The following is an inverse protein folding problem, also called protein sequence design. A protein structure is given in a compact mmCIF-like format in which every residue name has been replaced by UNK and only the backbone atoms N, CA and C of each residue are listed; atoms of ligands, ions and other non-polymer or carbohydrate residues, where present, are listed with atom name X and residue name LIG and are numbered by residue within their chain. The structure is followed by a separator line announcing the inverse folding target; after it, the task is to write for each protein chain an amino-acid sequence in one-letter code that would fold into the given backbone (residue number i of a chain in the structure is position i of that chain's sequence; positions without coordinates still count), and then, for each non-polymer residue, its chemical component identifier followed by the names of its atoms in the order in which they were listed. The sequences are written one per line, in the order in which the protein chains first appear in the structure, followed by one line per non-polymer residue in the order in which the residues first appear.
data_IF_353736024251
#
_entry.id   IF_353736024251
#
_cell.length_a   1.000
_cell.length_b   1.000
_cell.length_c   1.000
_cell.angle_alpha   90.00
_cell.angle_beta   90.00
_cell.angle_gamma   90.00
#
_symmetry.space_group_name_H-M   'P 1'
#
loop_
_entity.id
_entity.type
_entity.pdbx_description
1 polymer ?
#
# COMPACT_ATOMS: atom_id res chain seq x y z
N UNK A 1 -31.93 -8.24 23.19
CA UNK A 1 -30.74 -6.88 23.51
C UNK A 1 -29.62 -7.66 23.23
N UNK A 2 -28.81 -8.65 22.53
CA UNK A 2 -27.66 -9.32 22.48
C UNK A 2 -26.49 -7.99 22.93
N UNK A 3 -26.25 -7.55 24.15
CA UNK A 3 -25.16 -6.80 24.29
C UNK A 3 -23.59 -7.00 23.70
N UNK A 4 -23.67 -5.86 22.69
CA UNK A 4 -22.58 -6.08 22.09
C UNK A 4 -20.94 -6.27 23.09
N UNK A 5 -19.90 -6.79 22.63
CA UNK A 5 -19.16 -6.63 24.15
C UNK A 5 -18.28 -4.91 23.56
N UNK A 6 -17.80 -4.71 24.93
CA UNK A 6 -17.27 -3.23 24.59
C UNK A 6 -15.96 -3.53 23.71
N UNK A 7 -16.44 -2.06 22.88
CA UNK A 7 -15.07 -2.11 21.49
C UNK A 7 -15.44 -3.32 20.11
N UNK A 8 -16.53 -3.67 20.18
CA UNK A 8 -16.90 -4.36 18.87
C UNK A 8 -17.65 -3.17 18.03
N UNK A 9 -18.38 -2.64 18.20
CA UNK A 9 -19.09 -1.63 18.02
C UNK A 9 -17.92 -0.65 17.17
N UNK A 10 -16.68 -0.14 18.08
CA UNK A 10 -15.44 0.61 17.51
C UNK A 10 -15.08 -0.39 16.18
N UNK A 11 -15.14 -1.54 16.10
CA UNK A 11 -14.27 -2.86 15.20
C UNK A 11 -14.98 -2.44 13.85
N UNK A 12 -16.31 -2.65 14.36
CA UNK A 12 -17.55 -2.70 13.04
C UNK A 12 -17.67 -1.33 12.59
N UNK A 13 -17.09 -0.25 13.33
CA UNK A 13 -17.17 1.15 12.69
C UNK A 13 -16.04 1.58 11.69
N UNK A 14 -14.82 1.02 12.19
CA UNK A 14 -13.63 0.95 11.77
C UNK A 14 -13.65 -0.07 10.22
N UNK A 15 -14.68 -0.98 10.38
CA UNK A 15 -14.67 -1.87 8.89
C UNK A 15 -15.71 -1.52 7.94
N UNK A 16 -16.70 -0.44 8.72
CA UNK A 16 -17.59 0.08 7.52
C UNK A 16 -17.15 0.98 7.19
N UNK A 17 -16.11 2.02 7.24
CA UNK A 17 -15.39 3.07 6.84
C UNK A 17 -14.52 2.29 5.85
N UNK A 18 -13.38 1.36 5.94
CA UNK A 18 -12.79 0.97 5.45
C UNK A 18 -13.79 0.23 3.66
N UNK A 19 -14.83 -0.44 4.35
CA UNK A 19 -15.58 -1.24 3.18
C UNK A 19 -16.33 -0.37 2.28
N UNK A 20 -16.77 1.12 2.96
CA UNK A 20 -17.42 2.01 1.90
C UNK A 20 -16.73 2.76 1.53
N UNK A 21 -15.35 3.19 1.79
CA UNK A 21 -14.27 3.52 0.54
C UNK A 21 -13.55 2.31 -0.36
N UNK A 22 -13.80 1.06 -0.06
CA UNK A 22 -13.14 0.35 -1.07
C UNK A 22 -14.61 0.38 -1.77
N UNK A 23 -15.81 0.55 -1.71
CA UNK A 23 -17.00 0.74 -2.32
C UNK A 23 -16.86 1.53 -3.71
N UNK A 24 -16.58 3.19 -2.97
CA UNK A 24 -16.69 4.07 -3.46
C UNK A 24 -15.46 3.82 -4.49
N UNK A 25 -14.32 3.53 -4.19
CA UNK A 25 -12.88 3.17 -4.93
C UNK A 25 -13.83 2.31 -6.56
N UNK A 26 -13.69 1.09 -5.90
CA UNK A 26 -14.75 -0.21 -6.50
C UNK A 26 -15.67 0.76 -8.30
N UNK A 27 -16.39 1.66 -7.50
CA UNK A 27 -17.56 2.26 -8.47
C UNK A 27 -16.73 2.85 -9.34
N UNK A 28 -15.54 3.45 -8.81
CA UNK A 28 -15.06 4.76 -9.37
C UNK A 28 -14.00 3.68 -10.72
N UNK A 29 -13.91 2.67 -10.12
CA UNK A 29 -12.86 1.92 -11.52
C UNK A 29 -14.03 1.40 -11.90
N UNK A 30 -15.55 0.93 -12.05
CA UNK A 30 -16.47 0.56 -13.24
C UNK A 30 -17.21 1.66 -13.71
N UNK A 31 -17.34 2.18 -13.45
CA UNK A 31 -17.89 3.81 -13.49
C UNK A 31 -17.10 4.45 -14.60
N UNK A 32 -15.78 4.92 -14.32
CA UNK A 32 -14.87 5.03 -15.37
C UNK A 32 -14.33 4.97 -16.48
N UNK A 33 -13.87 5.32 -17.47
CA UNK A 33 -13.11 4.41 -18.76
C UNK A 33 -12.37 3.31 -18.37
N UNK A 34 -12.57 2.26 -18.80
CA UNK A 34 -11.95 1.06 -17.59
C UNK A 34 -10.41 0.87 -18.20
N UNK A 35 -9.85 1.16 -19.00
CA UNK A 35 -8.54 1.67 -19.59
C UNK A 35 -7.90 2.59 -18.64
N UNK A 36 -7.87 3.26 -17.95
CA UNK A 36 -7.92 4.57 -16.99
C UNK A 36 -7.68 3.95 -15.82
N UNK A 37 -8.57 2.64 -15.09
CA UNK A 37 -8.33 2.21 -13.59
C UNK A 37 -7.18 1.00 -13.53
N UNK A 38 -6.68 0.72 -14.52
CA UNK A 38 -5.92 0.02 -14.13
C UNK A 38 -4.59 -0.11 -13.17
N UNK A 39 -4.52 0.85 -13.58
CA UNK A 39 -2.73 1.69 -12.53
C UNK A 39 -3.49 1.92 -10.96
N UNK A 40 -4.66 2.58 -10.82
CA UNK A 40 -5.07 2.78 -9.94
C UNK A 40 -5.48 1.59 -9.04
N UNK A 41 -5.88 0.43 -9.33
CA UNK A 41 -6.10 -1.22 -8.79
C UNK A 41 -4.60 -1.25 -8.45
N UNK A 42 -3.61 -1.48 -9.36
CA UNK A 42 -2.52 -1.61 -8.77
C UNK A 42 -1.96 -1.42 -7.84
N UNK A 43 -2.08 0.14 -7.99
CA UNK A 43 -1.53 0.96 -6.50
C UNK A 43 -2.19 0.38 -5.59
N UNK A 44 -3.68 -0.09 -5.31
CA UNK A 44 -4.30 -0.22 -3.94
C UNK A 44 -4.86 -1.78 -3.81
N UNK A 45 -3.91 -2.77 -4.54
CA UNK A 45 -4.29 -3.54 -4.75
C UNK A 45 -3.92 -4.89 -3.16
N UNK A 46 -2.63 -4.34 -2.94
CA UNK A 46 -2.50 -5.08 -1.52
C UNK A 46 -3.31 -4.53 -0.37
N UNK A 47 -3.44 -3.12 -0.17
CA UNK A 47 -4.53 -2.66 0.44
C UNK A 47 -6.22 -3.24 0.69
N UNK A 48 -6.09 -3.33 -0.47
CA UNK A 48 -7.71 -3.95 -0.79
C UNK A 48 -7.61 -5.43 0.15
N UNK A 49 -6.94 -6.16 -0.73
CA UNK A 49 -6.50 -7.30 0.46
C UNK A 49 -6.37 -7.39 1.52
N UNK A 50 -5.00 -6.17 2.06
CA UNK A 50 -5.67 -6.00 3.36
C UNK A 50 -6.30 -5.52 4.16
N UNK A 51 -7.33 -4.65 3.94
CA UNK A 51 -8.78 -4.48 3.89
C UNK A 51 -9.78 -5.82 4.26
N UNK A 52 -9.60 -6.50 3.14
CA UNK A 52 -10.54 -7.86 3.02
C UNK A 52 -10.09 -8.57 4.04
N UNK A 53 -8.87 -9.26 4.45
CA UNK A 53 -8.23 -10.38 5.13
C UNK A 53 -8.86 -9.54 6.28
N UNK A 54 -8.02 -9.19 6.78
CA UNK A 54 -8.66 -8.02 8.31
C UNK A 54 -10.10 -8.05 8.66
N UNK A 55 -10.59 -7.59 7.92
CA UNK A 55 -12.09 -7.15 8.27
C UNK A 55 -12.80 -8.20 8.74
N UNK A 56 -12.71 -9.60 7.45
CA UNK A 56 -13.30 -10.72 7.86
C UNK A 56 -12.76 -11.42 8.85
N UNK A 57 -11.45 -11.47 9.03
CA UNK A 57 -10.60 -11.93 10.17
C UNK A 57 -11.13 -11.64 11.92
N UNK A 58 -11.47 -10.07 11.69
CA UNK A 58 -11.65 -9.53 12.84
C UNK A 58 -13.57 -9.90 13.13
N UNK A 59 -14.27 -9.74 11.75
CA UNK A 59 -15.81 -10.13 11.77
C UNK A 59 -15.88 -11.80 12.90
N UNK A 60 -14.86 -12.51 12.03
CA UNK A 60 -15.46 -13.67 13.16
C UNK A 60 -15.36 -13.68 14.39
N UNK A 61 -14.47 -12.97 15.10
CA UNK A 61 -14.92 -12.69 16.65
C UNK A 61 -15.74 -11.47 16.62
N UNK A 62 -16.22 -10.80 16.19
CA UNK A 62 -17.00 -9.38 16.84
C UNK A 62 -18.83 -9.99 15.99
N UNK A 63 -19.04 -10.25 14.90
CA UNK A 63 -20.27 -10.89 14.35
C UNK A 63 -19.86 -12.11 12.81
N UNK A 64 -19.86 -13.27 13.67
CA UNK A 64 -19.43 -14.56 13.22
C UNK A 64 -20.21 -15.00 11.90
N UNK A 65 -21.65 -13.94 12.34
CA UNK A 65 -22.73 -15.15 11.31
C UNK A 65 -22.42 -14.09 9.69
N UNK A 66 -22.21 -12.67 10.30
CA UNK A 66 -21.68 -12.29 8.58
C UNK A 66 -20.27 -12.21 8.32
N UNK A 67 -19.58 -12.69 8.96
CA UNK A 67 -18.22 -13.28 8.67
C UNK A 67 -18.29 -14.31 7.51
N UNK A 68 -19.29 -15.50 8.36
CA UNK A 68 -19.48 -16.22 7.60
C UNK A 68 -20.61 -16.46 5.92
N UNK A 69 -21.13 -15.61 6.38
CA UNK A 69 -21.98 -14.71 4.99
C UNK A 69 -21.04 -14.01 4.11
N UNK A 70 -19.62 -13.65 4.59
CA UNK A 70 -18.53 -13.27 3.71
C UNK A 70 -17.58 -13.80 3.41
N UNK A 71 -17.21 -15.15 3.39
CA UNK A 71 -16.58 -16.06 3.37
C UNK A 71 -16.35 -16.41 1.94
N UNK A 72 -14.56 -16.34 1.24
CA UNK A 72 -13.63 -15.72 0.11
C UNK A 72 -13.39 -16.94 -0.12
N UNK A 73 -12.52 -17.62 -1.48
CA UNK A 73 -12.68 -18.49 -2.04
C UNK A 73 -11.27 -18.54 -2.30
N UNK A 74 -10.46 -17.04 -2.74
CA UNK A 74 -9.37 -16.60 -2.92
C UNK A 74 -8.55 -16.05 -1.95
N UNK A 75 -8.40 -16.60 -0.56
CA UNK A 75 -7.92 -16.46 0.62
C UNK A 75 -6.14 -16.34 0.22
N UNK A 76 -5.84 -17.57 -0.04
CA UNK A 76 -4.34 -17.64 -0.22
C UNK A 76 -3.48 -16.62 -1.06
N UNK A 77 -4.25 -15.87 -1.96
CA UNK A 77 -3.79 -15.24 -2.95
C UNK A 77 -3.99 -13.67 -1.99
N UNK A 78 -4.87 -13.88 -1.88
CA UNK A 78 -5.52 -12.20 -0.89
C UNK A 78 -4.57 -12.04 0.46
N UNK A 79 -4.69 -13.36 1.08
CA UNK A 79 -3.12 -12.78 2.27
C UNK A 79 -2.33 -12.75 1.69
N UNK A 80 -1.49 -13.51 0.89
CA UNK A 80 0.15 -13.48 0.20
C UNK A 80 0.29 -11.87 -0.49
N UNK A 81 -0.61 -10.78 -1.16
CA UNK A 81 -0.85 -9.80 -1.59
C UNK A 81 -0.97 -8.96 -0.36
N UNK A 82 -1.47 -8.89 0.48
CA UNK A 82 -1.63 -8.22 1.92
C UNK A 82 -0.14 -8.36 2.80
N UNK A 83 0.46 -9.43 2.25
CA UNK A 83 1.42 -9.34 3.29
C UNK A 83 2.97 -8.38 2.70
N UNK A 84 2.64 -8.34 1.18
CA UNK A 84 3.39 -7.25 0.38
C UNK A 84 3.39 -5.61 1.01
N UNK A 85 2.73 -5.51 1.93
CA UNK A 85 2.14 -3.82 2.91
C UNK A 85 3.38 -4.07 3.81
N UNK A 86 3.95 -5.04 4.25
CA UNK A 86 5.08 -4.94 5.43
C UNK A 86 6.25 -4.53 4.71
N UNK A 87 6.84 -5.10 3.58
CA UNK A 87 7.84 -4.53 3.04
C UNK A 87 9.33 -5.34 3.85
N UNK A 88 9.93 -4.85 4.51
CA UNK A 88 11.03 -5.21 5.42
C UNK A 88 10.42 -5.74 6.87
N UNK A 89 9.34 -5.51 6.92
CA UNK A 89 8.26 -5.44 8.12
C UNK A 89 8.08 -6.90 8.53
N UNK A 90 7.79 -8.01 7.39
CA UNK A 90 7.24 -9.21 7.80
C UNK A 90 8.64 -9.39 8.73
N UNK A 91 7.85 -10.38 10.06
CA UNK A 91 8.84 -10.62 10.98
C UNK A 91 8.88 -12.15 10.49
N UNK A 92 8.98 -12.70 9.54
CA UNK A 92 9.18 -13.90 8.49
C UNK A 92 9.93 -13.91 7.66
N UNK A 93 10.29 -12.84 7.27
CA UNK A 93 11.10 -12.23 6.21
C UNK A 93 12.58 -11.15 6.51
N UNK A 94 13.69 -11.19 6.23
CA UNK A 94 14.95 -10.52 6.05
C UNK A 94 14.78 -9.95 4.99
N UNK A 95 15.63 -8.78 5.23
CA UNK A 95 15.67 -7.87 3.64
C UNK A 95 16.25 -8.64 2.86
N UNK A 96 17.16 -9.45 2.88
CA UNK A 96 17.49 -10.34 1.28
C UNK A 96 16.67 -11.39 0.93
N UNK A 97 15.77 -11.78 1.70
CA UNK A 97 14.26 -12.45 1.40
C UNK A 97 13.54 -11.69 0.30
N UNK A 98 13.34 -10.07 1.00
CA UNK A 98 12.21 -8.79 0.06
C UNK A 98 13.66 -8.80 -1.65
N UNK A 99 14.88 -8.95 -1.18
CA UNK A 99 15.49 -8.51 -2.29
C UNK A 99 15.91 -9.55 -3.53
N UNK A 100 15.64 -10.58 -2.54
CA UNK A 100 15.37 -12.25 -3.47
C UNK A 100 14.05 -12.32 -4.11
N UNK A 101 12.68 -11.74 -3.90
CA UNK A 101 11.66 -11.62 -4.46
C UNK A 101 11.67 -10.37 -5.62
N UNK A 102 12.45 -9.32 -4.93
CA UNK A 102 12.45 -8.39 -6.55
C UNK A 102 13.76 -8.92 -7.55
N UNK A 103 14.68 -9.46 -7.26
CA UNK A 103 15.85 -9.88 -8.19
C UNK A 103 15.19 -11.23 -8.96
N UNK A 104 14.11 -11.71 -8.05
CA UNK A 104 13.29 -12.97 -9.66
C UNK A 104 12.69 -12.29 -9.96
N UNK A 105 11.67 -11.21 -9.60
CA UNK A 105 10.76 -10.37 -10.63
C UNK A 105 11.32 -9.87 -11.96
N UNK A 106 12.39 -9.08 -11.38
CA UNK A 106 13.25 -7.87 -12.45
C UNK A 106 14.12 -9.15 -13.26
N UNK A 107 14.29 -10.71 -12.98
CA UNK A 107 15.01 -11.52 -14.06
C UNK A 107 13.73 -12.20 -14.69
N UNK A 108 12.70 -12.36 -14.18
CA UNK A 108 11.34 -12.90 -15.37
C UNK A 108 11.21 -11.90 -16.21
N UNK A 109 10.65 -10.26 -16.17
CA UNK A 109 10.87 -9.41 -16.81
C UNK A 109 12.09 -9.39 -18.02
N UNK A 110 12.85 -9.47 -17.54
CA UNK A 110 13.79 -9.74 -18.73
C UNK A 110 13.74 -11.06 -19.39
N UNK A 111 14.01 -12.08 -18.90
CA UNK A 111 13.50 -13.34 -19.42
C UNK A 111 12.57 -13.08 -20.60
N UNK A 112 11.06 -12.36 -20.37
CA UNK A 112 9.89 -11.99 -21.23
C UNK A 112 10.19 -11.05 -22.39
N UNK A 113 10.89 -9.94 -22.22
CA UNK A 113 11.05 -8.71 -22.47
C UNK A 113 12.32 -8.42 -23.28
N UNK A 114 13.63 -9.32 -23.08
CA UNK A 114 14.45 -9.06 -23.93
C UNK A 114 14.93 -10.36 -24.29
N UNK A 115 16.08 -9.72 -25.36
CA UNK A 115 16.20 -10.79 -26.49
C UNK A 115 15.39 -11.40 -27.61
N UNK A 116 14.01 -10.43 -27.78
CA UNK A 116 13.29 -11.03 -29.02
C UNK A 116 13.62 -10.30 -30.03
N UNK A 117 14.33 -9.18 -30.05
CA UNK A 117 14.95 -8.40 -31.44
C UNK A 117 15.90 -9.54 -32.43
N UNK A 118 15.09 -9.50 -33.63
CA UNK A 118 16.13 -10.66 -34.65
C UNK A 118 17.68 -9.19 -35.06
N UNK A 119 17.41 -8.08 -34.92
CA UNK A 119 18.46 -7.45 -35.15
C UNK A 119 19.49 -7.32 -33.99
N UNK A 120 20.46 -7.47 -33.49
CA UNK A 120 20.99 -7.30 -32.39
C UNK A 120 21.82 -5.88 -32.15
N UNK A 121 22.02 -4.96 -32.84
CA UNK A 121 21.91 -3.34 -32.76
C UNK A 121 20.89 -3.01 -32.50
N UNK A 122 19.72 -3.72 -32.13
CA UNK A 122 18.58 -2.68 -31.85
C UNK A 122 18.45 -3.23 -30.26
N UNK A 123 18.90 -4.41 -30.10
CA UNK A 123 18.78 -4.77 -28.27
C UNK A 123 19.06 -4.08 -27.34
N UNK A 124 19.85 -2.88 -27.41
CA UNK A 124 19.81 -1.97 -26.29
C UNK A 124 18.79 -0.70 -26.10
N UNK A 125 17.79 -0.91 -27.32
CA UNK A 125 16.25 -0.56 -27.11
C UNK A 125 15.35 -1.14 -26.50
N UNK A 126 15.43 -2.53 -26.16
CA UNK A 126 14.70 -3.19 -25.85
C UNK A 126 14.50 -2.57 -24.67
N UNK A 127 13.34 -2.73 -23.60
CA UNK A 127 12.25 -2.49 -22.53
C UNK A 127 11.80 -3.45 -21.68
N UNK A 128 12.04 -3.38 -20.15
CA UNK A 128 11.78 -4.79 -19.45
C UNK A 128 10.83 -4.02 -18.23
N UNK A 129 10.85 -3.16 -18.00
CA UNK A 129 10.17 -2.22 -17.27
C UNK A 129 9.21 -1.15 -17.51
N UNK A 130 7.96 -0.98 -17.10
CA UNK A 130 6.99 0.03 -17.06
C UNK A 130 7.29 1.08 -15.43
N UNK A 131 7.21 2.49 -16.19
CA UNK A 131 6.93 3.37 -14.95
C UNK A 131 5.68 4.17 -15.52
N UNK A 132 4.98 3.69 -14.00
CA UNK A 132 3.26 4.61 -14.00
C UNK A 132 3.54 5.86 -13.45
N UNK A 133 3.33 7.23 -13.70
CA UNK A 133 3.19 8.37 -13.10
C UNK A 133 1.91 9.14 -12.93
N UNK A 134 1.64 9.47 -12.20
CA UNK A 134 0.22 10.38 -11.53
C UNK A 134 0.98 11.75 -11.00
N UNK A 135 0.74 12.72 -12.43
CA UNK A 135 0.65 14.10 -12.01
C UNK A 135 2.38 14.65 -11.76
N UNK A 136 3.00 13.52 -12.42
CA UNK A 136 4.75 13.74 -12.98
C UNK A 136 5.72 12.97 -11.95
N UNK A 137 4.33 12.26 -10.44
CA UNK A 137 5.21 11.00 -9.75
C UNK A 137 4.93 9.83 -9.79
N UNK A 138 5.57 9.07 -9.74
CA UNK A 138 6.32 7.62 -9.75
C UNK A 138 5.42 6.98 -8.70
N UNK A 139 3.99 6.27 -9.51
CA UNK A 139 2.95 5.50 -8.33
C UNK A 139 2.85 4.30 -8.19
N UNK A 140 3.62 3.73 -9.54
CA UNK A 140 4.12 2.20 -9.79
C UNK A 140 4.78 1.63 -10.78
N UNK A 141 5.18 0.98 -10.58
CA UNK A 141 6.03 0.43 -12.16
C UNK A 141 5.75 -1.30 -12.32
N UNK A 142 6.23 -2.06 -13.09
CA UNK A 142 5.53 -3.02 -13.60
C UNK A 142 6.12 -4.34 -12.37
N UNK A 143 7.65 -3.75 -12.10
CA UNK A 143 8.08 -4.71 -11.29
C UNK A 143 6.98 -4.48 -9.42
N UNK A 144 6.76 -3.36 -9.56
CA UNK A 144 6.23 -2.97 -8.14
C UNK A 144 4.91 -3.81 -8.18
N UNK A 145 4.13 -3.60 -9.02
CA UNK A 145 2.82 -3.78 -9.43
C UNK A 145 2.48 -5.82 -9.53
N UNK A 146 4.25 -6.43 -9.93
CA UNK A 146 4.09 -7.61 -9.44
C UNK A 146 4.21 -8.33 -8.26
N UNK A 147 5.38 -7.29 -7.45
CA UNK A 147 5.34 -7.63 -6.25
C UNK A 147 4.17 -7.69 -5.54
N UNK A 148 3.39 -5.96 -5.69
CA UNK A 148 2.43 -5.86 -4.32
C UNK A 148 1.01 -6.92 -5.09
N UNK A 149 0.62 -7.59 -6.27
CA UNK A 149 -0.22 -8.37 -6.55
C UNK A 149 0.02 -9.92 -5.85
N UNK A 150 1.74 -10.42 -5.93
CA UNK A 150 2.42 -11.04 -5.07
C UNK A 150 1.26 -12.55 -5.84
N UNK A 151 1.68 -12.39 -7.49
CA UNK A 151 1.60 -13.92 -7.89
C UNK A 151 2.74 -14.51 -7.68
N UNK A 152 3.32 -15.82 -7.96
CA UNK A 152 4.18 -16.36 -8.26
C UNK A 152 4.49 -16.01 -9.66
N UNK A 153 5.87 -15.71 -9.83
CA UNK A 153 5.81 -14.85 -11.14
C UNK A 153 5.46 -16.51 -12.27
N UNK A 154 5.97 -17.53 -11.99
CA UNK A 154 5.41 -18.86 -13.18
C UNK A 154 4.24 -18.38 -13.74
N UNK A 155 3.20 -17.68 -13.20
CA UNK A 155 1.71 -17.34 -13.47
C UNK A 155 2.29 -16.38 -14.63
N UNK A 156 3.20 -15.60 -14.43
CA UNK A 156 3.60 -14.63 -15.73
C UNK A 156 3.68 -15.44 -16.90
N UNK A 157 4.47 -16.29 -16.68
CA UNK A 157 4.77 -17.37 -17.94
C UNK A 157 3.93 -18.15 -18.50
N UNK A 158 2.45 -18.03 -18.26
CA UNK A 158 1.31 -18.68 -18.69
C UNK A 158 0.32 -17.60 -18.72
N UNK A 159 0.28 -16.63 -19.77
CA UNK A 159 -0.55 -15.44 -20.04
C UNK A 159 -2.06 -16.53 -20.11
N UNK A 160 -2.28 -17.47 -20.38
CA UNK A 160 -3.89 -18.12 -20.66
C UNK A 160 -4.09 -18.16 -19.29
N UNK A 161 -3.25 -17.80 -18.12
CA UNK A 161 -3.29 -18.58 -16.77
C UNK A 161 -3.49 -17.74 -15.49
N UNK A 162 -2.56 -16.50 -16.23
CA UNK A 162 -2.92 -14.85 -15.04
C UNK A 162 -3.89 -14.33 -15.30
N UNK A 163 -4.42 -13.84 -16.84
CA UNK A 163 -5.46 -13.43 -16.88
C UNK A 163 -6.94 -13.68 -16.33
N UNK A 164 -6.91 -15.33 -16.03
CA UNK A 164 -8.33 -15.51 -15.12
C UNK A 164 -7.92 -15.62 -14.14
N UNK A 165 -6.67 -15.40 -13.42
CA UNK A 165 -6.04 -15.89 -12.27
C UNK A 165 -6.68 -14.16 -11.25
N UNK A 166 -6.25 -13.22 -12.56
CA UNK A 166 -6.05 -12.05 -11.91
C UNK A 166 -7.90 -11.68 -11.47
N UNK A 167 -8.58 -11.89 -13.18
CA UNK A 167 -9.90 -12.38 -12.86
C UNK A 167 -10.97 -12.60 -11.57
N UNK A 168 -10.13 -13.79 -11.17
CA UNK A 168 -10.91 -14.31 -10.23
C UNK A 168 -10.89 -13.79 -9.29
N UNK A 169 -9.83 -13.24 -8.47
CA UNK A 169 -9.39 -12.27 -7.43
C UNK A 169 -9.93 -10.91 -7.32
N UNK A 170 -10.22 -10.50 -8.77
CA UNK A 170 -10.82 -8.99 -8.72
C UNK A 170 -12.77 -9.38 -8.38
N UNK A 171 -12.87 -10.56 -9.10
CA UNK A 171 -14.38 -10.84 -8.88
C UNK A 171 -14.63 -11.00 -7.44
N UNK A 172 -13.75 -12.23 -6.61
CA UNK A 172 -13.89 -12.48 -4.97
C UNK A 172 -13.90 -11.10 -3.94
N UNK A 173 -12.85 -9.95 -4.65
CA UNK A 173 -12.90 -8.77 -4.30
C UNK A 173 -14.18 -7.78 -4.03
N UNK A 174 -14.54 -8.07 -5.36
CA UNK A 174 -16.19 -7.25 -5.48
C UNK A 174 -16.88 -7.92 -5.19
N UNK A 175 -17.29 -9.20 -5.19
CA UNK A 175 -18.61 -10.10 -4.18
C UNK A 175 -18.52 -9.63 -2.55
N UNK A 176 -17.23 -9.93 -2.14
CA UNK A 176 -16.50 -9.83 -0.69
C UNK A 176 -17.09 -7.59 -0.58
N UNK A 177 -16.44 -6.59 -0.77
CA UNK A 177 -17.00 -5.63 -0.75
C UNK A 177 -18.41 -5.31 -1.43
N UNK A 178 -19.10 -5.80 -1.72
CA UNK A 178 -20.69 -5.25 -2.27
C UNK A 178 -21.32 -6.07 -1.42
N UNK A 179 -21.23 -7.68 -0.97
CA UNK A 179 -21.77 -8.30 0.44
C UNK A 179 -21.35 -7.33 1.73
N UNK A 180 -20.36 -7.29 1.98
CA UNK A 180 -19.99 -6.50 3.01
C UNK A 180 -20.65 -5.16 3.29
N UNK A 181 -20.99 -4.08 1.84
CA UNK A 181 -21.38 -2.79 1.96
C UNK A 181 -22.91 -3.32 2.13
N UNK A 182 -23.94 -3.66 2.01
CA UNK A 182 -24.94 -4.59 2.11
C UNK A 182 -24.99 -3.89 3.19
N UNK A 183 -26.66 -3.11 3.29
CA UNK A 183 -27.06 -2.44 4.28
C UNK A 183 -26.47 -1.14 4.83
N UNK A 184 -25.09 -0.91 4.15
CA UNK A 184 -24.26 0.15 4.50
C UNK A 184 -24.71 1.50 3.71
N UNK A 185 -25.51 2.47 4.54
CA UNK A 185 -25.64 3.73 3.20
C UNK A 185 -24.65 4.39 2.56
N UNK A 186 -25.36 4.68 1.19
CA UNK A 186 -23.90 5.21 0.39
C UNK A 186 -23.64 6.26 0.94
N UNK A 187 -22.19 6.45 0.90
CA UNK A 187 -21.63 7.68 1.76
C UNK A 187 -20.83 8.92 0.20
N UNK A 188 -21.17 9.41 -0.50
CA UNK A 188 -21.13 10.18 -1.56
C UNK A 188 -19.98 9.54 -2.76
N UNK A 189 -19.61 10.83 -3.19
CA UNK A 189 -18.69 10.42 -4.97
C UNK A 189 -17.65 9.46 -4.60
N UNK A 190 -17.64 8.53 -6.03
CA UNK A 190 -16.70 8.14 -6.21
C UNK A 190 -14.92 8.27 -5.79
N UNK A 191 -13.92 7.84 -5.68
CA UNK A 191 -12.78 8.03 -5.17
C UNK A 191 -11.87 8.66 -6.04
N UNK A 192 -12.32 8.55 -7.53
CA UNK A 192 -11.08 8.50 -8.51
C UNK A 192 -12.22 9.83 -9.45
N UNK A 193 -13.54 10.09 -9.45
CA UNK A 193 -13.96 10.79 -10.37
C UNK A 193 -13.29 12.07 -10.70
N UNK A 194 -12.24 12.27 -9.86
CA UNK A 194 -11.95 13.93 -10.19
C UNK A 194 -10.03 13.32 -11.30
N UNK A 195 -9.76 12.27 -11.27
CA UNK A 195 -8.56 12.11 -11.78
C UNK A 195 -8.95 12.16 -13.60
N UNK A 196 -7.89 12.72 -14.13
CA UNK A 196 -8.15 13.50 -15.37
C UNK A 196 -7.01 11.95 -16.33
N UNK A 197 -7.42 11.58 -17.39
CA UNK A 197 -6.70 10.82 -18.29
C UNK A 197 -4.91 11.56 -18.22
N UNK A 198 -5.26 13.04 -18.80
CA UNK A 198 -4.07 14.21 -18.66
C UNK A 198 -2.78 14.19 -17.61
N UNK A 199 -3.57 13.54 -16.09
CA UNK A 199 -2.70 13.44 -15.36
C UNK A 199 -1.52 12.32 -15.07
N UNK A 200 -2.01 10.92 -16.14
CA UNK A 200 -1.50 9.69 -16.05
C UNK A 200 -0.35 9.68 -17.19
N UNK A 201 1.15 9.56 -17.17
CA UNK A 201 2.17 8.95 -18.09
C UNK A 201 2.95 7.67 -17.50
N UNK A 202 3.15 7.07 -19.04
CA UNK A 202 3.48 5.82 -19.20
C UNK A 202 4.85 6.13 -19.84
N UNK A 203 6.42 5.47 -18.95
CA UNK A 203 7.23 5.38 -19.57
C UNK A 203 7.39 4.02 -19.76
N UNK A 204 8.00 3.75 -21.06
CA UNK A 204 8.72 2.23 -21.26
C UNK A 204 10.29 2.19 -21.46
N UNK A 205 10.99 1.57 -20.32
CA UNK A 205 12.52 1.84 -19.64
C UNK A 205 13.60 0.27 -19.82
N UNK A 206 14.64 0.64 -19.39
CA UNK A 206 15.31 -0.72 -19.13
C UNK A 206 16.02 -0.79 -17.98
N UNK A 207 15.27 -1.75 -17.31
CA UNK A 207 15.50 -1.59 -16.19
C UNK A 207 16.80 -1.33 -15.27
N UNK A 208 17.51 -2.46 -16.09
CA UNK A 208 18.95 -2.32 -15.73
C UNK A 208 19.67 -0.91 -15.45
N UNK A 209 19.39 0.20 -16.95
CA UNK A 209 19.66 1.41 -16.85
C UNK A 209 18.47 2.13 -15.82
N UNK A 210 17.89 1.88 -15.43
CA UNK A 210 16.84 2.73 -14.60
C UNK A 210 17.33 2.26 -13.24
N UNK A 211 17.78 1.60 -12.77
CA UNK A 211 17.88 1.32 -11.78
C UNK A 211 19.56 1.67 -11.49
N UNK A 212 20.37 1.22 -12.23
CA UNK A 212 21.77 1.94 -12.17
C UNK A 212 21.75 3.46 -12.28
N UNK A 213 20.93 4.08 -12.66
CA UNK A 213 20.47 5.67 -12.13
C UNK A 213 20.07 6.13 -10.73
N UNK A 214 19.44 5.25 -10.20
CA UNK A 214 18.27 5.68 -9.41
C UNK A 214 19.12 5.15 -7.97
N UNK A 215 18.30 5.93 -7.14
CA UNK A 215 19.26 5.83 -5.88
C UNK A 215 20.92 5.87 -5.62
N UNK A 216 21.32 5.07 -4.53
CA UNK A 216 22.62 5.07 -4.26
C UNK A 216 23.76 3.98 -5.27
N UNK A 217 24.41 4.14 -5.99
CA UNK A 217 25.43 3.41 -6.89
C UNK A 217 25.91 2.32 -6.18
N UNK A 218 25.95 2.13 -4.58
CA UNK A 218 26.49 0.95 -3.89
C UNK A 218 25.28 -0.27 -3.62
N UNK A 219 23.93 0.45 -3.48
CA UNK A 219 23.19 -0.21 -3.98
C UNK A 219 22.92 -0.90 -4.97
N UNK A 220 22.20 -2.75 -4.68
CA UNK A 220 21.99 -3.86 -5.81
C UNK A 220 20.84 -3.24 -6.15
N UNK A 221 20.97 -3.81 -7.67
CA UNK A 221 18.98 -3.56 -8.60
C UNK A 221 18.29 -3.76 -7.49
N UNK A 222 18.36 -5.08 -7.07
CA UNK A 222 17.07 -5.31 -6.27
C UNK A 222 16.75 -4.91 -4.82
N UNK A 223 17.40 -4.05 -4.66
CA UNK A 223 17.47 -3.30 -3.13
C UNK A 223 16.42 -1.55 -3.89
N UNK A 224 17.10 -0.98 -4.99
CA UNK A 224 16.92 -0.13 -5.46
C UNK A 224 15.32 -0.46 -6.09
N UNK A 225 15.03 -1.72 -6.26
CA UNK A 225 13.41 -1.90 -6.65
C UNK A 225 12.42 -2.36 -5.55
N UNK A 226 12.83 -2.40 -4.28
CA UNK A 226 12.60 -2.26 -3.40
C UNK A 226 12.27 -1.35 -2.73
N UNK A 227 13.15 -0.02 -3.30
CA UNK A 227 12.87 0.88 -2.56
C UNK A 227 12.29 2.04 -3.38
N UNK A 228 12.32 1.82 -4.96
CA UNK A 228 10.83 1.89 -6.07
C UNK A 228 9.72 1.48 -5.30
N UNK A 229 9.30 0.60 -4.88
CA UNK A 229 8.21 -0.21 -4.85
C UNK A 229 7.70 0.99 -3.51
N UNK A 230 8.47 1.24 -1.94
CA UNK A 230 8.63 2.13 -0.80
C UNK A 230 7.95 3.74 -1.19
N UNK A 231 8.80 3.83 -2.47
CA UNK A 231 8.39 5.39 -3.68
C UNK A 231 7.32 4.99 -3.86
N UNK A 232 6.92 4.49 -4.69
CA UNK A 232 5.53 4.30 -5.10
C UNK A 232 4.62 4.28 -4.26
N UNK A 233 4.56 3.53 -2.84
CA UNK A 233 3.65 3.15 -2.12
C UNK A 233 3.19 4.35 -1.56
N UNK A 234 4.75 5.51 -1.30
CA UNK A 234 4.22 6.76 -0.70
C UNK A 234 3.80 7.83 -1.31
N UNK A 235 4.39 7.65 -2.82
CA UNK A 235 3.24 8.62 -3.82
C UNK A 235 2.04 8.32 -4.18
N UNK A 236 1.55 7.01 -4.09
CA UNK A 236 0.09 6.52 -3.90
C UNK A 236 -0.63 7.19 -2.64
N UNK A 237 -0.18 7.51 -2.08
CA UNK A 237 -0.80 7.48 -0.12
C UNK A 237 -0.94 9.25 -0.50
N UNK A 238 0.03 9.87 -0.91
CA UNK A 238 -0.11 11.61 -1.41
C UNK A 238 -0.24 12.17 -2.10
N UNK A 239 -0.36 11.45 -3.59
CA UNK A 239 -0.98 11.67 -4.55
C UNK A 239 -2.58 11.42 -5.09
N UNK A 240 -2.32 10.10 -5.16
CA UNK A 240 -3.70 9.29 -5.61
C UNK A 240 -4.60 9.15 -4.69
N UNK A 241 -4.25 9.41 -4.04
CA UNK A 241 -5.50 8.77 -2.44
C UNK A 241 -5.52 10.69 -1.74
N UNK A 242 -4.79 11.45 -2.08
CA UNK A 242 -4.99 13.08 -1.86
C UNK A 242 -6.04 13.49 -2.37
N UNK A 243 -6.95 13.28 -3.14
CA UNK A 243 -7.71 13.58 -4.32
C UNK A 243 -9.42 12.95 -3.88
N UNK A 244 -9.29 12.16 -2.74
CA UNK A 244 -10.32 11.93 -2.15
C UNK A 244 -10.66 12.73 -0.82
N UNK A 245 -11.28 14.00 -0.86
CA UNK A 245 -12.04 14.97 -0.11
C UNK A 245 -13.09 14.55 0.75
N UNK A 246 -13.64 13.25 0.32
CA UNK A 246 -15.17 13.17 1.26
C UNK A 246 -14.79 12.43 2.28
N UNK A 247 -15.44 13.45 3.70
CA UNK A 247 -15.34 13.31 5.29
C UNK A 247 -15.56 11.45 5.46
N UNK A 248 -16.08 10.54 4.54
CA UNK A 248 -16.28 9.52 4.94
C UNK A 248 -15.04 8.96 4.84
N UNK A 249 -13.76 9.15 3.65
CA UNK A 249 -12.66 8.41 3.65
C UNK A 249 -12.02 8.69 4.77
N UNK A 250 -11.96 9.59 5.63
CA UNK A 250 -10.81 10.35 6.12
C UNK A 250 -10.22 9.27 7.37
N UNK A 251 -10.89 8.76 7.73
CA UNK A 251 -10.45 7.32 8.49
C UNK A 251 -10.03 6.39 7.97
N UNK A 252 -10.24 5.95 6.69
CA UNK A 252 -9.78 5.34 6.11
C UNK A 252 -8.22 5.74 5.20
N UNK A 253 -8.45 6.61 4.84
CA UNK A 253 -7.22 7.49 4.57
C UNK A 253 -6.17 7.48 5.82
N UNK A 254 -6.21 8.51 6.83
CA UNK A 254 -5.42 8.56 7.37
C UNK A 254 -4.76 7.12 8.01
N UNK A 255 -5.99 5.99 7.74
CA UNK A 255 -5.03 4.50 8.60
C UNK A 255 -4.37 4.04 7.21
N UNK A 256 -4.30 4.09 5.94
CA UNK A 256 -3.71 4.01 4.84
C UNK A 256 -2.02 4.54 4.83
N UNK A 257 -2.13 6.12 5.21
CA UNK A 257 -1.49 6.61 5.16
C UNK A 257 -0.05 6.35 6.72
N UNK A 258 -0.53 6.55 7.50
CA UNK A 258 -0.28 5.84 8.96
C UNK A 258 0.40 4.79 8.96
N UNK A 259 -0.28 3.20 8.40
CA UNK A 259 0.70 1.93 8.19
C UNK A 259 1.90 2.16 6.89
N UNK A 260 1.24 3.08 5.78
CA UNK A 260 2.92 3.19 4.60
C UNK A 260 3.34 3.51 5.33
N UNK A 261 3.14 4.64 6.13
CA UNK A 261 4.82 5.15 6.52
C UNK A 261 5.21 4.71 7.59
N UNK A 262 4.37 4.09 8.69
CA UNK A 262 5.15 3.23 9.65
C UNK A 262 6.06 1.93 8.88
N UNK A 263 5.29 1.41 7.87
CA UNK A 263 6.29 0.06 7.25
C UNK A 263 7.35 0.52 6.36
N UNK A 264 7.31 1.88 5.77
CA UNK A 264 8.51 2.40 4.90
C UNK A 264 9.70 2.72 5.82
N UNK A 265 9.15 3.83 7.26
CA UNK A 265 10.02 4.41 7.89
C UNK A 265 10.74 2.79 8.67
N UNK A 266 10.04 1.80 8.65
CA UNK A 266 10.92 1.03 10.00
C UNK A 266 11.52 0.20 8.92
N UNK A 267 11.33 -0.24 7.30
CA UNK A 267 11.87 -0.76 6.11
C UNK A 267 13.23 0.11 5.92
N UNK A 268 13.48 1.46 6.03
CA UNK A 268 14.05 2.36 5.73
C UNK A 268 15.32 2.34 7.04
N UNK A 269 14.91 2.36 8.13
CA UNK A 269 15.84 2.32 9.24
C UNK A 269 17.09 0.72 9.22
N UNK A 270 16.05 -0.16 8.66
CA UNK A 270 16.44 -1.60 8.27
C UNK A 270 18.02 -1.54 7.28
N UNK A 271 17.29 -0.80 6.24
CA UNK A 271 17.91 -0.40 5.43
C UNK A 271 19.28 0.38 5.89
N UNK A 272 19.18 1.48 6.59
CA UNK A 272 19.92 2.29 7.24
C UNK A 272 20.99 1.19 8.31
N UNK A 273 20.56 0.28 8.67
CA UNK A 273 21.13 -0.66 9.63
C UNK A 273 22.10 -1.33 8.94
N UNK A 274 21.92 -1.99 7.52
CA UNK A 274 22.59 -2.75 7.00
C UNK A 274 23.93 -1.60 5.80
N UNK A 275 23.01 -1.19 5.38
CA UNK A 275 23.71 -0.30 4.15
C UNK A 275 24.17 1.16 3.98
N UNK A 276 23.77 1.51 5.25
CA UNK A 276 23.71 3.21 5.79
C UNK A 276 25.57 3.76 5.74
N UNK A 277 26.12 2.80 5.98
CA UNK A 277 27.75 3.10 5.90
C UNK A 277 28.33 3.18 4.40
N UNK A 278 27.75 2.81 3.84
CA UNK A 278 28.36 2.16 2.51
C UNK A 278 27.69 3.60 1.46
N UNK A 279 26.64 4.13 1.93
CA UNK A 279 26.03 5.19 1.36
C UNK A 279 26.71 6.34 1.05
N UNK A 280 27.03 6.86 -0.17
CA UNK A 280 27.48 8.29 -0.57
C UNK A 280 26.67 9.45 0.61
N UNK A 281 27.59 10.38 0.99
CA UNK A 281 27.27 11.39 1.99
C UNK A 281 25.64 11.87 1.78
N UNK A 282 25.93 12.64 0.18
CA UNK A 282 24.28 12.70 -0.37
C UNK A 282 23.28 12.25 0.17
N UNK A 283 23.15 10.67 -0.27
CA UNK A 283 22.29 9.79 -0.23
C UNK A 283 22.05 9.18 1.41
N UNK A 284 22.92 9.28 2.06
CA UNK A 284 23.00 8.88 3.65
C UNK A 284 22.17 10.17 4.66
N UNK A 285 22.27 11.63 4.01
CA UNK A 285 22.04 12.40 4.26
C UNK A 285 20.59 12.81 4.09
N UNK A 286 20.25 12.23 2.65
CA UNK A 286 18.80 12.08 2.55
C UNK A 286 18.18 11.23 3.17
N UNK A 287 18.58 9.62 3.51
CA UNK A 287 17.92 8.93 4.73
C UNK A 287 17.85 9.26 5.88
N UNK A 288 18.73 10.00 6.49
CA UNK A 288 18.38 10.44 8.14
C UNK A 288 17.51 11.26 7.98
N UNK A 289 18.13 12.68 7.17
CA UNK A 289 16.41 13.61 7.43
C UNK A 289 15.50 12.92 7.37
N UNK A 290 14.57 11.84 6.53
CA UNK A 290 13.60 10.81 6.86
C UNK A 290 13.27 10.64 7.97
N UNK A 291 14.43 9.54 7.93
CA UNK A 291 14.46 8.71 9.52
C UNK A 291 14.31 9.56 10.94
N UNK A 292 15.39 10.83 10.73
CA UNK A 292 15.76 11.63 12.12
C UNK A 292 14.38 12.88 12.37
N UNK A 293 13.31 12.28 11.74
CA UNK A 293 12.49 13.64 11.64
C UNK A 293 11.56 13.61 12.72
N UNK A 294 11.05 14.47 13.32
CA UNK A 294 10.11 14.23 14.85
C UNK A 294 8.83 13.25 14.39
N UNK A 295 8.13 13.75 13.66
CA UNK A 295 7.52 12.42 13.12
C UNK A 295 7.58 11.16 12.72
N UNK A 296 8.42 11.10 11.99
CA UNK A 296 8.82 9.77 12.26
C UNK A 296 9.41 9.54 12.72
N UNK A 297 9.51 9.64 14.01
CA UNK A 297 10.38 9.01 15.33
C UNK A 297 9.06 8.88 16.06
N UNK A 298 8.10 9.75 15.82
CA UNK A 298 6.96 9.43 16.65
C UNK A 298 6.11 8.10 15.98
N UNK A 299 5.82 8.09 15.05
CA UNK A 299 5.42 6.78 13.85
C UNK A 299 6.04 5.45 14.13
N UNK A 300 7.55 5.77 14.31
CA UNK A 300 8.55 4.51 14.93
C UNK A 300 8.39 3.97 16.42
N UNK A 301 8.43 5.16 16.82
CA UNK A 301 7.81 4.24 18.48
C UNK A 301 6.34 4.69 19.26
N UNK A 302 5.89 4.61 18.13
CA UNK A 302 4.26 4.73 18.53
C UNK A 302 3.69 3.62 18.72
N UNK A 303 2.47 3.35 19.84
CA UNK A 303 1.69 2.22 20.83
C UNK A 303 2.00 1.09 19.46
N UNK A 304 2.66 -0.14 19.87
CA UNK A 304 2.48 -1.22 18.80
C UNK A 304 1.04 -1.49 18.44
N UNK A 305 0.00 -1.24 19.95
CA UNK A 305 -1.36 -1.50 20.52
C UNK A 305 -1.91 -0.43 19.05
N UNK A 306 -1.54 0.48 18.91
CA UNK A 306 -2.78 1.72 17.73
C UNK A 306 -2.33 1.36 16.55
N UNK A 307 -0.89 0.47 15.78
CA UNK A 307 -1.11 0.31 14.80
C UNK A 307 -1.41 -1.31 14.59
N UNK A 308 -1.81 -1.94 15.84
CA UNK A 308 -2.05 -3.20 15.47
C UNK A 308 -4.03 -3.22 15.30
N UNK A 309 -4.15 -1.73 16.07
CA UNK A 309 -6.08 -1.73 16.08
C UNK A 309 -6.24 -0.84 14.86
N UNK A 310 -5.23 -0.24 14.23
CA UNK A 310 -5.68 -0.09 12.58
C UNK A 310 -5.66 -1.14 11.21
N UNK A 311 -4.91 -1.66 11.86
CA UNK A 311 -4.35 -2.81 10.99
C UNK A 311 -5.50 -4.34 11.13
N UNK A 312 -5.92 -4.26 12.06
CA UNK A 312 -6.83 -5.45 12.75
C UNK A 312 -8.00 -5.40 13.58
N UNK A 313 -8.58 -3.58 13.48
CA UNK A 313 -9.70 -3.73 13.73
C UNK A 313 -9.97 -3.66 15.40
N UNK A 314 -9.28 -4.52 16.27
CA UNK A 314 -9.69 -4.75 17.49
C UNK A 314 -8.45 -3.97 18.51
N UNK A 315 -9.15 -3.08 18.74
CA UNK A 315 -8.12 -2.52 20.27
C UNK A 315 -8.23 -3.59 21.33
N UNK A 316 -7.12 -2.96 22.05
CA UNK A 316 -6.49 -3.94 23.52
C UNK A 316 -7.86 -3.56 24.09
N UNK A 317 -8.15 -4.17 25.08
CA UNK A 317 -9.11 -4.18 26.17
C UNK A 317 -9.12 -2.82 26.89
N UNK A 318 -7.99 -2.59 27.22
CA UNK A 318 -7.74 -1.44 27.90
C UNK A 318 -8.32 -0.30 27.60
N UNK A 319 -8.18 0.09 26.31
CA UNK A 319 -8.07 1.20 25.20
C UNK A 319 -9.68 1.29 25.18
N UNK A 320 -10.44 -0.30 25.20
CA UNK A 320 -11.86 -0.05 24.30
C UNK A 320 -12.87 0.85 25.56
N UNK A 321 -12.68 1.08 26.57
CA UNK A 321 -13.07 1.50 27.33
C UNK A 321 -13.09 3.50 27.29
N UNK A 322 -12.00 3.63 26.56
CA UNK A 322 -11.53 4.91 26.11
C UNK A 322 -12.20 5.35 25.00
N UNK A 323 -12.83 4.57 23.93
CA UNK A 323 -13.06 4.50 22.89
C UNK A 323 -14.70 5.26 22.76
N UNK A 324 -14.84 5.71 21.60
CA UNK A 324 -16.22 6.63 21.19
C UNK A 324 -16.46 6.51 20.32
N UNK A 325 -17.85 6.61 19.45
CA UNK A 325 -18.05 6.65 18.19
C UNK A 325 -18.06 8.01 17.41
N UNK A 326 -18.44 8.88 18.81
CA UNK A 326 -18.56 10.37 18.58
C UNK A 326 -17.24 10.75 18.24
N UNK A 327 -16.03 10.39 18.51
CA UNK A 327 -14.56 10.85 18.67
C UNK A 327 -14.07 10.71 17.35
N UNK A 328 -13.42 12.04 17.17
CA UNK A 328 -12.74 11.94 15.72
C UNK A 328 -11.58 10.27 15.99
N UNK A 329 -11.90 9.89 14.64
CA UNK A 329 -11.02 8.46 14.54
C UNK A 329 -11.47 7.46 16.01
N UNK A 330 -12.65 7.79 16.49
CA UNK A 330 -13.01 6.77 17.28
C UNK A 330 -12.50 7.26 18.70
N UNK A 331 -11.63 8.03 18.81
CA UNK A 331 -10.70 8.76 20.13
C UNK A 331 -9.20 7.90 20.08
N UNK A 332 -9.13 7.22 19.04
CA UNK A 332 -7.70 5.94 19.19
C UNK A 332 -6.93 7.39 19.30
N UNK A 333 -6.52 8.44 18.48
CA UNK A 333 -5.40 8.92 19.26
C UNK A 333 -4.90 9.44 20.45
N UNK A 334 -6.28 10.09 20.92
CA UNK A 334 -6.23 9.83 22.23
C UNK A 334 -6.05 9.12 23.15
N UNK A 335 -6.43 8.01 23.39
CA UNK A 335 -5.94 6.72 23.72
C UNK A 335 -4.85 6.20 23.38
N UNK A 336 -4.06 6.30 22.44
CA UNK A 336 -2.49 5.53 22.59
C UNK A 336 -1.34 6.70 22.53
N UNK A 337 -2.04 8.03 22.34
CA UNK A 337 -0.93 9.50 22.81
C UNK A 337 -1.19 10.05 23.65
N UNK A 338 -0.10 11.04 24.26
CA UNK A 338 -0.41 11.86 24.93
C UNK A 338 -0.90 13.15 23.82
N UNK A 339 -1.14 14.08 24.41
CA UNK A 339 -2.43 14.69 23.68
C UNK A 339 -1.81 16.02 22.64
N UNK A 340 -0.58 16.36 23.07
CA UNK A 340 0.22 16.78 22.19
C UNK A 340 0.69 16.40 20.93
N UNK A 341 1.26 15.12 21.34
CA UNK A 341 1.72 13.75 20.32
C UNK A 341 0.50 14.02 19.88
N UNK A 342 -1.34 12.96 20.15
CA UNK A 342 -1.94 12.99 19.39
C UNK A 342 -2.45 14.14 18.40
N UNK A 343 -2.12 15.27 18.64
CA UNK A 343 -2.19 16.57 17.92
C UNK A 343 -2.04 16.30 16.93
N UNK A 344 -0.29 16.22 17.10
CA UNK A 344 0.61 16.45 16.05
C UNK A 344 0.61 15.71 14.98
N UNK A 345 0.33 14.35 15.68
CA UNK A 345 0.13 12.71 13.99
C UNK A 345 -1.26 13.02 13.50
N UNK A 346 -2.58 13.70 14.26
CA UNK A 346 -3.76 13.78 13.55
C UNK A 346 -3.34 15.34 12.65
N UNK A 347 -2.48 16.33 12.82
CA UNK A 347 -2.82 17.29 12.37
C UNK A 347 -1.94 17.14 11.25
N UNK A 348 -0.84 16.73 11.02
CA UNK A 348 0.44 16.52 9.92
C UNK A 348 0.84 15.33 9.22
N UNK A 349 0.29 14.48 9.58
CA UNK A 349 0.52 12.98 8.69
C UNK A 349 0.20 13.10 7.52
N UNK A 350 -0.80 13.74 7.27
CA UNK A 350 -0.61 14.53 5.50
C UNK A 350 0.18 14.59 5.16
N UNK A 351 0.98 16.23 5.75
CA UNK A 351 1.90 16.28 5.34
C UNK A 351 3.24 15.84 5.31
N UNK A 352 3.63 14.86 6.44
CA UNK A 352 4.92 14.08 6.60
C UNK A 352 4.76 13.19 5.88
N UNK A 353 3.08 12.19 5.25
CA UNK A 353 3.63 11.74 4.23
C UNK A 353 4.06 12.14 2.80
N UNK A 354 3.95 13.35 2.31
CA UNK A 354 3.91 14.19 1.26
C UNK A 354 5.68 14.53 1.19
N UNK A 355 6.06 15.02 2.60
CA UNK A 355 7.60 15.29 2.30
C UNK A 355 8.30 14.26 2.52
N UNK A 356 7.91 12.53 3.23
CA UNK A 356 8.65 11.46 2.92
C UNK A 356 9.05 11.08 1.21
N UNK A 357 7.73 11.39 1.22
CA UNK A 357 7.63 10.78 -0.73
C UNK A 357 8.51 11.81 -1.49
N UNK A 358 8.19 13.07 -1.27
CA UNK A 358 9.44 13.92 -1.75
C UNK A 358 10.84 13.99 -1.54
N UNK A 359 11.09 13.05 -0.76
CA UNK A 359 12.29 13.18 -0.13
C UNK A 359 13.18 11.58 -1.05
N UNK A 360 11.97 10.85 -0.65
CA UNK A 360 12.11 9.59 -1.33
C UNK A 360 12.03 9.51 -3.39
N UNK A 361 11.39 10.69 -3.46
CA UNK A 361 11.32 10.88 -5.48
C UNK A 361 12.24 11.70 -5.60
N UNK A 362 13.35 12.44 -4.80
CA UNK A 362 14.36 12.84 -5.45
C UNK A 362 15.87 12.20 -4.81
N UNK A 363 15.55 11.67 -4.20
CA UNK A 363 16.68 10.07 -3.81
C UNK A 363 16.96 8.88 -4.71
N UNK A 364 15.57 8.82 -5.14
CA UNK A 364 15.26 8.27 -6.57
C UNK A 364 15.66 9.00 -7.72
N UNK A 365 15.48 9.54 -8.10
CA UNK A 365 15.99 10.86 -9.49
C UNK A 365 17.23 11.17 -9.61
N UNK A 366 18.21 11.51 -8.15
CA UNK A 366 19.74 11.81 -7.86
C UNK A 366 20.56 11.12 -8.69
#
# INVERSE_FOLDING_TARGET
MTTTAPGDDIALALIAQDIMFLRRFAQSVTVGALDEAVVPVFCMHNYMCLIIHESHRALRQVAPDLADALAYDCAPAIERARHSVKLYDDKYKELDDVGADFRRIIEEHRQEFLGNTWLPLARPLERDLVLWRFRGRLVSTSHTASFFLAFPPQAFKNKDDLGPRLHAVAVEQGRYIGAAAEGLPWQGQPVLDVMKTTDRTENKVRAEKHYRRSFDPALREEIKASLTAMTCALNTAAVLLADDTNPSSATTLFKLRYITLHHVLSSLGKLDDQYGAELRTPDRALLKDILDAPMSNLILQAHRGFRNTLVHYRPTRDVQERLSLDAPLYGLLDAYFPADEARSLGDTLVLHTAHVADRMSAWCDN
#
